data_IF_459547156502
#
_entry.id   IF_459547156502
#
_cell.length_a   1.000
_cell.length_b   1.000
_cell.length_c   1.000
_cell.angle_alpha   90.00
_cell.angle_beta   90.00
_cell.angle_gamma   90.00
#
_symmetry.space_group_name_H-M   'P 1'
#
loop_
_entity.id
_entity.type
_entity.pdbx_description
1 polymer ?
#
# COMPACT_ATOMS: atom_id res chain seq x y z
N UNK A 1 -17.52 -4.10 28.64
CA UNK A 1 -18.15 -3.68 27.93
C UNK A 1 -19.41 -2.61 28.68
N UNK A 2 -19.37 -1.82 28.36
CA UNK A 2 -20.36 -0.55 28.82
C UNK A 2 -21.85 -1.14 28.16
N UNK A 3 -23.04 -0.40 28.73
CA UNK A 3 -24.21 -1.01 27.84
C UNK A 3 -24.68 -0.49 26.30
N UNK A 4 -23.81 0.75 26.09
CA UNK A 4 -23.56 1.43 25.00
C UNK A 4 -22.56 0.43 24.05
N UNK A 5 -21.68 0.05 24.27
CA UNK A 5 -20.50 -0.79 23.91
C UNK A 5 -21.69 -1.70 23.65
N UNK A 6 -22.31 -2.60 23.97
CA UNK A 6 -23.09 -3.76 24.08
C UNK A 6 -23.98 -3.59 22.96
N UNK A 7 -24.49 -2.13 22.84
CA UNK A 7 -25.92 -1.65 21.86
C UNK A 7 -25.29 -1.33 20.55
N UNK A 8 -24.29 -0.73 20.29
CA UNK A 8 -23.21 -0.54 19.39
C UNK A 8 -22.72 -2.28 18.86
N UNK A 9 -22.14 -3.28 19.49
CA UNK A 9 -21.54 -4.71 18.89
C UNK A 9 -22.85 -5.43 18.21
N UNK A 10 -24.13 -5.47 18.96
CA UNK A 10 -24.89 -5.73 18.74
C UNK A 10 -25.67 -5.47 17.03
N UNK A 11 -25.64 -4.05 16.94
CA UNK A 11 -26.31 -3.78 16.03
C UNK A 11 -25.36 -2.83 15.27
N UNK A 12 -23.80 -3.41 14.89
CA UNK A 12 -23.17 -3.06 13.71
C UNK A 12 -22.76 -4.21 12.98
N UNK A 13 -22.19 -3.94 11.95
CA UNK A 13 -22.16 -5.18 10.72
C UNK A 13 -20.83 -6.00 11.02
N UNK A 14 -21.12 -7.17 10.32
CA UNK A 14 -20.69 -7.92 11.07
C UNK A 14 -18.72 -8.14 11.05
N UNK A 15 -18.47 -7.52 9.95
CA UNK A 15 -17.27 -6.79 9.26
C UNK A 15 -16.60 -6.21 10.40
N UNK A 16 -17.43 -5.83 11.50
CA UNK A 16 -16.55 -4.59 12.79
C UNK A 16 -16.90 -5.14 13.87
N UNK A 17 -17.52 -6.24 13.83
CA UNK A 17 -17.61 -7.00 15.17
C UNK A 17 -16.52 -7.70 15.86
N UNK A 18 -16.19 -7.29 17.11
CA UNK A 18 -15.25 -7.57 17.54
C UNK A 18 -15.36 -8.72 18.91
N UNK A 19 -14.48 -9.33 19.63
CA UNK A 19 -14.56 -9.98 20.80
C UNK A 19 -14.22 -8.98 21.88
N UNK A 20 -14.78 -9.17 22.89
CA UNK A 20 -14.42 -8.08 24.11
C UNK A 20 -13.07 -8.39 25.19
N UNK A 21 -12.84 -9.91 24.86
CA UNK A 21 -11.78 -10.38 25.24
C UNK A 21 -10.35 -9.77 24.99
N UNK A 22 -10.56 -9.29 23.88
CA UNK A 22 -9.25 -8.50 23.33
C UNK A 22 -9.36 -7.23 23.58
N UNK A 23 -8.25 -7.06 23.68
CA UNK A 23 -7.61 -5.07 23.28
C UNK A 23 -7.02 -5.04 21.95
N UNK A 24 -7.49 -3.47 21.19
CA UNK A 24 -6.93 -3.04 20.04
C UNK A 24 -5.57 -2.29 20.88
N UNK A 25 -4.59 -2.66 20.85
CA UNK A 25 -3.58 -1.20 20.61
C UNK A 25 -3.25 -0.67 19.54
N UNK A 26 -3.54 0.99 19.55
CA UNK A 26 -3.09 2.25 18.49
C UNK A 26 -1.76 2.56 18.56
N UNK A 27 -0.43 2.22 17.95
CA UNK A 27 0.86 2.45 18.81
C UNK A 27 1.75 3.82 17.19
N UNK A 28 1.66 4.77 18.29
CA UNK A 28 2.99 5.34 17.25
C UNK A 28 3.83 5.72 17.79
N UNK A 29 5.19 5.04 16.91
CA UNK A 29 6.35 5.08 17.65
C UNK A 29 7.33 5.63 16.86
N UNK A 30 8.01 6.78 17.92
CA UNK A 30 9.09 7.52 17.65
C UNK A 30 10.52 7.30 18.14
N UNK A 31 11.48 6.94 17.17
CA UNK A 31 12.87 6.95 17.79
C UNK A 31 13.41 7.61 16.57
N UNK A 32 14.22 8.76 17.49
CA UNK A 32 15.11 10.36 16.91
C UNK A 32 16.73 9.76 17.78
N UNK A 33 17.58 9.81 17.01
CA UNK A 33 18.86 9.91 17.43
C UNK A 33 19.32 11.07 18.60
N UNK A 34 19.87 11.04 19.55
CA UNK A 34 20.47 11.73 20.67
C UNK A 34 21.70 11.36 20.87
N UNK A 35 22.54 11.90 20.62
CA UNK A 35 23.70 11.78 21.54
C UNK A 35 23.51 11.85 22.80
N UNK A 36 22.85 12.66 23.27
CA UNK A 36 23.45 12.63 24.88
C UNK A 36 22.79 11.83 25.83
N UNK A 37 21.77 10.84 24.86
CA UNK A 37 21.09 9.67 25.94
C UNK A 37 22.18 8.98 25.95
N UNK A 38 22.26 7.87 27.04
CA UNK A 38 23.33 6.68 26.93
C UNK A 38 23.03 5.26 25.49
N UNK A 39 22.08 5.59 25.12
CA UNK A 39 21.88 4.54 23.95
C UNK A 39 22.06 5.69 22.92
N UNK A 40 22.33 6.19 22.58
CA UNK A 40 22.16 6.92 21.85
C UNK A 40 21.15 7.94 20.83
N UNK A 41 19.91 7.06 20.82
CA UNK A 41 18.67 7.16 20.93
C UNK A 41 17.74 7.32 21.93
N UNK A 42 16.42 8.67 21.23
CA UNK A 42 15.52 8.73 22.42
C UNK A 42 14.64 7.98 21.68
N UNK A 43 13.51 7.04 22.51
CA UNK A 43 12.78 6.35 22.06
C UNK A 43 11.26 6.52 22.63
N UNK A 44 10.49 7.11 22.32
CA UNK A 44 8.97 7.03 22.83
C UNK A 44 7.68 6.12 22.12
N UNK A 45 6.83 5.47 22.61
CA UNK A 45 5.27 5.28 22.34
C UNK A 45 4.23 5.72 22.80
N UNK A 46 3.61 6.82 22.14
CA UNK A 46 1.97 6.43 22.67
C UNK A 46 1.03 5.33 21.79
N UNK A 47 0.34 4.96 22.80
CA UNK A 47 -0.34 4.16 22.67
C UNK A 47 -2.17 4.34 23.74
N UNK A 48 -2.59 4.17 22.32
CA UNK A 48 -4.30 4.09 22.70
C UNK A 48 -4.69 3.03 22.64
N UNK A 49 -4.75 2.49 24.05
CA UNK A 49 -6.17 0.89 23.79
C UNK A 49 -7.55 1.42 23.90
N UNK A 50 -8.22 -0.02 23.50
CA UNK A 50 -9.70 0.04 23.03
C UNK A 50 -10.12 -1.29 22.76
N UNK A 51 -11.10 -1.33 22.72
CA UNK A 51 -12.27 -2.88 23.04
C UNK A 51 -12.53 -2.56 21.57
N UNK A 52 -12.80 -1.27 20.74
CA UNK A 52 -13.26 -0.79 19.53
C UNK A 52 -12.53 -0.86 18.48
N UNK A 53 -12.48 -2.37 17.73
CA UNK A 53 -11.48 -1.97 16.02
C UNK A 53 -11.66 -0.81 15.35
N UNK A 54 -12.51 0.20 15.61
CA UNK A 54 -12.15 1.48 14.65
C UNK A 54 -10.93 1.70 14.19
N UNK A 55 -10.50 1.07 13.24
CA UNK A 55 -9.02 1.05 12.77
C UNK A 55 -8.89 2.59 12.42
N UNK A 56 -9.03 3.12 11.36
CA UNK A 56 -8.96 4.38 10.56
C UNK A 56 -9.30 5.33 11.49
N UNK A 57 -10.05 5.46 12.83
CA UNK A 57 -10.01 6.37 13.61
C UNK A 57 -9.42 6.67 14.52
N UNK A 58 -8.69 5.14 15.11
CA UNK A 58 -8.06 5.67 16.10
C UNK A 58 -6.63 5.45 16.05
N UNK A 59 -6.04 4.80 14.51
CA UNK A 59 -4.91 5.79 13.90
C UNK A 59 -4.91 6.90 13.33
N UNK A 60 -5.74 7.64 13.43
CA UNK A 60 -5.57 9.15 12.86
C UNK A 60 -5.46 9.88 14.50
N UNK A 61 -6.67 9.75 15.55
CA UNK A 61 -6.64 9.91 16.82
C UNK A 61 -4.81 9.80 17.27
N UNK A 62 -4.83 8.56 17.27
CA UNK A 62 -3.20 8.30 17.95
C UNK A 62 -2.28 8.86 17.61
N UNK A 63 -2.10 9.64 15.68
CA UNK A 63 -1.40 10.12 14.88
C UNK A 63 -1.04 11.61 15.44
N UNK A 64 -2.40 11.89 15.83
CA UNK A 64 -2.89 13.18 16.15
C UNK A 64 -1.85 13.82 17.47
N UNK A 65 -2.64 12.81 18.97
CA UNK A 65 -1.88 13.24 19.98
C UNK A 65 -0.87 12.79 19.76
N UNK A 66 0.20 11.81 19.31
CA UNK A 66 1.56 11.75 19.08
C UNK A 66 2.35 13.08 18.52
N UNK A 67 1.59 13.71 17.70
CA UNK A 67 2.81 14.96 17.04
C UNK A 67 2.44 15.96 18.26
N UNK A 68 1.26 16.26 18.34
CA UNK A 68 1.06 17.12 19.67
C UNK A 68 2.00 16.93 20.96
N UNK A 69 2.20 15.43 21.04
CA UNK A 69 2.78 15.26 22.51
C UNK A 69 4.53 15.43 22.38
N UNK A 70 4.70 15.13 20.99
CA UNK A 70 6.21 15.74 20.87
C UNK A 70 6.76 16.61 20.81
N UNK A 71 5.47 18.18 20.42
CA UNK A 71 5.90 19.15 20.95
C UNK A 71 5.44 20.05 21.97
N UNK A 72 4.50 19.48 22.62
CA UNK A 72 3.86 20.16 24.02
C UNK A 72 3.74 18.92 25.21
N UNK A 73 4.49 17.65 25.25
CA UNK A 73 4.49 16.66 26.29
C UNK A 73 2.82 16.43 26.63
N UNK A 74 3.23 15.98 27.99
CA UNK A 74 1.86 15.79 29.03
C UNK A 74 0.78 16.29 28.77
N UNK A 75 0.67 17.95 28.62
CA UNK A 75 -0.48 18.10 28.25
C UNK A 75 -1.10 17.90 27.09
N UNK A 76 -0.56 17.65 25.98
CA UNK A 76 -1.32 17.20 24.64
C UNK A 76 -1.65 15.57 25.08
N UNK A 77 -1.67 14.80 26.03
CA UNK A 77 -2.48 13.84 26.85
C UNK A 77 -3.95 14.01 27.51
N UNK A 78 -3.33 15.26 28.34
CA UNK A 78 -4.74 15.34 28.89
C UNK A 78 -5.87 16.41 28.21
N UNK A 79 -4.82 17.38 27.15
CA UNK A 79 -6.31 17.79 26.12
C UNK A 79 -7.02 16.67 25.38
N UNK A 80 -6.43 15.28 24.95
CA UNK A 80 -6.81 14.35 24.30
C UNK A 80 -8.06 13.54 25.06
N UNK A 81 -7.40 13.62 26.24
CA UNK A 81 -8.60 12.63 26.84
C UNK A 81 -9.39 13.49 27.41
N UNK A 82 -9.65 14.81 27.65
CA UNK A 82 -10.30 15.61 27.94
C UNK A 82 -11.44 15.97 26.65
N UNK A 83 -11.12 15.75 25.62
CA UNK A 83 -11.76 15.77 24.03
C UNK A 83 -12.69 14.72 23.57
N UNK A 84 -11.81 13.31 23.99
CA UNK A 84 -12.37 12.18 23.98
C UNK A 84 -13.78 11.76 25.03
N UNK A 85 -13.58 12.62 26.62
CA UNK A 85 -14.43 12.37 27.14
C UNK A 85 -15.74 13.03 27.14
N UNK A 86 -15.69 14.13 26.06
CA UNK A 86 -16.59 15.09 25.51
C UNK A 86 -17.44 14.71 24.39
N UNK A 87 -16.73 13.23 23.97
CA UNK A 87 -16.98 12.71 21.91
C UNK A 87 -18.64 12.03 22.56
N UNK A 88 -19.47 12.49 21.76
CA UNK A 88 -21.38 11.72 21.80
C UNK A 88 -21.06 10.38 21.97
N UNK A 89 -21.76 9.76 22.41
CA UNK A 89 -21.82 8.07 22.09
C UNK A 89 -22.00 7.66 21.22
N UNK A 90 -21.53 6.69 20.92
CA UNK A 90 -21.46 6.39 19.41
C UNK A 90 -22.79 5.44 18.97
N UNK A 91 -23.82 6.27 18.05
CA UNK A 91 -24.77 5.41 17.37
C UNK A 91 -24.48 5.14 16.17
N UNK A 92 -24.88 3.59 15.76
CA UNK A 92 -25.10 2.96 14.96
C UNK A 92 -25.60 3.78 13.75
N UNK A 93 -25.02 4.08 12.69
CA UNK A 93 -25.53 4.59 11.23
C UNK A 93 -25.78 5.95 11.04
N UNK A 94 -25.27 6.79 12.42
CA UNK A 94 -25.23 8.13 12.34
C UNK A 94 -23.91 8.86 12.25
N UNK A 95 -23.62 9.82 11.58
CA UNK A 95 -22.51 10.81 11.18
C UNK A 95 -22.42 11.45 12.80
N UNK A 96 -21.20 11.34 13.06
CA UNK A 96 -20.34 12.02 14.47
C UNK A 96 -19.57 13.04 13.84
N UNK A 97 -19.95 14.37 14.80
CA UNK A 97 -18.75 15.13 14.55
C UNK A 97 -18.12 15.17 16.10
N UNK A 98 -16.61 14.96 15.93
CA UNK A 98 -15.68 14.41 17.53
C UNK A 98 -14.76 15.96 16.89
N UNK A 99 -14.82 17.11 18.28
CA UNK A 99 -14.34 17.77 18.27
C UNK A 99 -12.65 17.23 18.73
N UNK A 100 -11.31 17.27 18.18
CA UNK A 100 -10.55 16.57 19.04
C UNK A 100 -9.09 17.54 18.49
N UNK A 101 -8.28 17.98 19.39
CA UNK A 101 -7.16 18.36 19.46
C UNK A 101 -7.10 19.71 18.63
N UNK A 102 -8.16 20.68 18.46
CA UNK A 102 -7.75 21.67 17.24
C UNK A 102 -8.74 21.18 16.11
N UNK A 103 -9.50 19.85 15.96
CA UNK A 103 -9.70 19.40 14.68
C UNK A 103 -10.95 19.26 14.82
N UNK A 104 -11.72 18.84 13.70
CA UNK A 104 -13.30 18.49 13.62
C UNK A 104 -13.17 17.45 12.86
N UNK A 105 -13.07 15.94 13.44
CA UNK A 105 -12.92 14.79 12.91
C UNK A 105 -14.42 14.34 12.75
N UNK A 106 -15.12 14.48 11.10
CA UNK A 106 -16.10 14.43 10.65
C UNK A 106 -16.25 12.82 10.28
N UNK A 107 -17.32 11.82 10.62
CA UNK A 107 -17.34 10.09 10.35
C UNK A 107 -18.39 9.63 10.42
N UNK A 108 -18.99 8.69 10.19
CA UNK A 108 -20.42 8.27 10.23
C UNK A 108 -20.16 6.44 10.87
N UNK A 109 -20.68 6.33 12.13
CA UNK A 109 -21.09 4.65 12.79
C UNK A 109 -21.33 3.56 11.37
N UNK A 110 -20.47 2.81 10.69
CA UNK A 110 -21.40 1.77 9.98
C UNK A 110 -22.44 0.84 10.73
N UNK A 111 -23.89 0.44 9.93
CA UNK A 111 -24.64 -0.18 10.17
C UNK A 111 -24.93 -1.74 9.51
N UNK A 112 -25.97 -2.46 9.74
CA UNK A 112 -25.73 -3.98 9.67
C UNK A 112 -26.75 -3.83 8.34
N UNK A 113 -27.13 -2.34 7.85
CA UNK A 113 -27.91 -2.11 6.28
C UNK A 113 -27.48 -1.58 5.58
N UNK A 114 -26.10 -1.24 5.78
CA UNK A 114 -24.76 -0.35 4.52
C UNK A 114 -24.40 -1.70 3.90
N UNK A 115 -24.74 -1.08 2.49
CA UNK A 115 -24.28 -1.80 1.31
C UNK A 115 -22.33 -2.07 0.80
N UNK A 116 -22.11 -3.51 0.55
CA UNK A 116 -20.56 -3.46 0.60
C UNK A 116 -20.27 -1.90 -0.32
N UNK A 117 -19.09 -1.24 0.41
CA UNK A 117 -18.54 0.02 -0.08
C UNK A 117 -19.65 1.06 -0.70
N UNK A 118 -20.62 1.46 0.30
CA UNK A 118 -21.75 2.39 0.28
C UNK A 118 -21.06 3.65 1.46
N UNK A 119 -20.00 4.28 1.17
CA UNK A 119 -19.85 4.98 1.58
C UNK A 119 -20.55 6.47 1.69
N UNK A 120 -21.60 6.39 2.20
CA UNK A 120 -22.63 7.77 2.55
C UNK A 120 -21.88 8.33 3.20
N UNK A 121 -20.81 9.17 3.20
CA UNK A 121 -20.70 10.22 4.04
C UNK A 121 -21.40 11.74 3.57
N UNK A 122 -21.87 12.19 4.40
CA UNK A 122 -22.43 13.83 4.08
C UNK A 122 -21.31 14.77 3.02
N UNK A 123 -21.81 15.46 1.66
CA UNK A 123 -20.76 15.82 1.58
C UNK A 123 -20.39 17.15 2.22
N UNK A 124 -19.61 17.61 2.85
CA UNK A 124 -19.03 18.70 3.35
C UNK A 124 -19.54 19.83 3.12
N UNK A 125 -20.89 20.42 4.01
CA UNK A 125 -21.08 21.51 3.92
C UNK A 125 -19.56 22.44 4.17
N UNK A 126 -19.17 22.97 3.07
CA UNK A 126 -17.95 24.15 3.22
C UNK A 126 -18.79 25.33 4.60
N UNK A 127 -18.82 24.86 5.53
CA UNK A 127 -18.71 26.37 6.91
C UNK A 127 -17.30 26.69 6.82
N UNK A 128 -17.53 28.14 6.32
CA UNK A 128 -16.07 28.77 6.51
C UNK A 128 -15.95 29.14 7.63
N UNK A 129 -15.72 28.10 8.60
CA UNK A 129 -15.04 27.89 10.16
C UNK A 129 -13.23 27.85 10.07
N UNK A 130 -12.55 28.58 10.09
CA UNK A 130 -11.01 28.22 10.29
C UNK A 130 -10.64 27.19 10.61
N UNK A 131 -11.22 26.21 10.76
CA UNK A 131 -11.13 24.98 11.79
C UNK A 131 -10.78 24.00 10.45
N UNK A 132 -9.51 23.29 10.76
CA UNK A 132 -9.18 21.70 10.26
C UNK A 132 -10.06 20.91 10.49
N UNK A 133 -10.68 20.20 9.39
CA UNK A 133 -11.70 19.59 9.29
C UNK A 133 -11.40 17.94 8.73
N UNK A 134 -11.03 16.36 9.28
CA UNK A 134 -10.81 15.41 9.27
C UNK A 134 -12.11 14.78 8.77
N UNK A 135 -12.23 14.19 7.04
CA UNK A 135 -13.14 13.43 7.01
C UNK A 135 -13.41 11.76 6.71
N UNK A 136 -13.45 11.48 7.69
CA UNK A 136 -12.89 9.74 7.49
C UNK A 136 -13.97 9.18 6.74
N UNK A 137 -13.93 8.59 5.78
CA UNK A 137 -14.52 7.68 4.80
C UNK A 137 -15.34 6.56 5.19
N UNK A 138 -14.58 6.01 6.19
CA UNK A 138 -15.22 4.71 6.88
C UNK A 138 -14.10 5.03 8.49
N UNK A 139 -14.78 4.68 9.51
CA UNK A 139 -14.03 4.44 10.79
C UNK A 139 -12.84 3.43 10.93
N UNK A 140 -13.52 2.09 10.14
CA UNK A 140 -13.00 0.78 10.13
C UNK A 140 -12.26 0.00 9.06
N UNK A 141 -12.37 0.62 7.84
CA UNK A 141 -11.57 0.33 6.54
C UNK A 141 -10.46 1.56 6.54
N UNK A 142 -9.20 0.32 6.38
CA UNK A 142 -7.72 0.80 6.32
C UNK A 142 -7.75 0.34 4.69
N UNK A 143 -7.03 0.95 4.38
CA UNK A 143 -6.38 1.35 1.87
C UNK A 143 -5.59 0.08 2.24
N UNK A 144 -6.23 -0.89 1.97
CA UNK A 144 -5.84 -2.16 1.04
C UNK A 144 -5.22 -2.17 0.77
N UNK A 145 -5.17 -1.44 -0.54
CA UNK A 145 -4.39 -1.27 -1.63
C UNK A 145 -2.98 -0.84 -1.86
N UNK A 146 -2.84 0.30 -0.59
CA UNK A 146 -1.35 0.61 0.16
C UNK A 146 -0.53 -0.65 0.67
N UNK A 147 -1.44 -1.43 1.33
CA UNK A 147 -1.34 -2.44 2.29
C UNK A 147 -1.00 -3.58 1.03
N UNK A 148 -1.33 -4.43 0.65
CA UNK A 148 -1.30 -5.72 -0.63
C UNK A 148 -1.03 -5.29 -1.72
N UNK A 149 0.12 -4.36 -2.22
CA UNK A 149 0.32 -3.61 -3.39
C UNK A 149 1.36 -4.63 -3.87
N UNK A 150 2.48 -4.90 -3.01
CA UNK A 150 3.36 -5.82 -3.31
C UNK A 150 3.11 -6.95 -3.08
N UNK A 151 2.12 -7.63 -2.77
CA UNK A 151 1.36 -9.10 -2.88
C UNK A 151 0.15 -9.08 -3.74
N UNK A 152 0.00 -7.96 -4.84
CA UNK A 152 -1.48 -8.29 -5.37
C UNK A 152 -1.37 -9.38 -6.02
N UNK A 153 -0.94 -10.06 -7.03
CA UNK A 153 -0.51 -10.81 -7.37
C UNK A 153 -1.08 -12.46 -6.68
N UNK A 154 -0.61 -12.34 -5.79
CA UNK A 154 -1.10 -13.42 -4.55
C UNK A 154 -2.66 -12.95 -3.82
N UNK A 155 -3.20 -11.97 -4.16
CA UNK A 155 -4.48 -11.70 -3.45
C UNK A 155 -5.83 -12.80 -2.94
N UNK A 156 -5.91 -13.46 -4.66
CA UNK A 156 -6.70 -14.64 -4.51
C UNK A 156 -6.63 -15.56 -3.95
N UNK A 157 -5.31 -16.31 -3.42
CA UNK A 157 -4.50 -17.56 -2.65
C UNK A 157 -5.06 -16.55 -1.38
N UNK A 158 -4.60 -15.47 -0.77
CA UNK A 158 -4.63 -14.72 0.39
C UNK A 158 -5.68 -14.73 0.75
N UNK A 159 -6.88 -14.19 0.11
CA UNK A 159 -8.23 -14.06 0.26
C UNK A 159 -8.87 -15.16 0.59
N UNK A 160 -8.35 -16.81 -0.25
CA UNK A 160 -8.49 -17.96 -0.02
C UNK A 160 -8.16 -18.71 1.89
N UNK A 161 -6.80 -18.55 1.55
CA UNK A 161 -6.57 -19.12 2.69
C UNK A 161 -6.90 -18.27 4.26
N UNK A 162 -7.45 -17.11 4.37
CA UNK A 162 -8.17 -15.67 5.22
C UNK A 162 -9.76 -16.69 5.36
N UNK A 163 -10.34 -16.98 3.82
CA UNK A 163 -11.57 -17.75 4.19
C UNK A 163 -11.87 -18.30 4.81
N UNK A 164 -11.15 -19.55 4.48
CA UNK A 164 -10.69 -21.11 5.07
C UNK A 164 -9.97 -21.32 6.65
N UNK A 165 -9.81 -20.15 7.05
CA UNK A 165 -8.55 -19.80 8.69
C UNK A 165 -7.46 -21.22 8.62
N UNK A 166 -6.75 -21.12 7.22
CA UNK A 166 -5.81 -21.36 6.99
C UNK A 166 -4.22 -21.13 7.92
N UNK A 167 -3.26 -21.54 8.49
CA UNK A 167 -2.35 -20.96 9.53
C UNK A 167 -1.66 -20.20 8.49
N UNK A 168 -1.45 -18.57 8.87
CA UNK A 168 -0.72 -17.64 7.68
C UNK A 168 0.45 -17.08 8.66
N UNK A 169 1.63 -17.03 8.59
CA UNK A 169 2.71 -16.09 8.84
C UNK A 169 3.37 -15.11 7.71
N UNK A 170 2.79 -14.11 8.24
CA UNK A 170 2.92 -12.81 7.40
C UNK A 170 4.74 -12.01 7.54
N UNK A 171 5.47 -11.84 7.30
CA UNK A 171 6.65 -11.29 7.69
C UNK A 171 7.13 -10.07 6.57
N UNK A 172 6.92 -9.66 7.78
CA UNK A 172 7.54 -7.69 6.76
C UNK A 172 8.47 -6.86 7.76
N UNK A 173 9.24 -5.83 6.91
CA UNK A 173 10.34 -4.81 7.88
C UNK A 173 9.86 -3.95 8.90
N UNK A 174 8.65 -4.25 8.88
CA UNK A 174 8.48 -3.01 10.11
C UNK A 174 7.08 -3.19 10.71
N UNK A 175 7.12 -3.11 12.11
CA UNK A 175 5.72 -3.43 12.75
C UNK A 175 4.21 -2.65 12.04
N UNK A 176 4.71 -1.84 11.76
CA UNK A 176 3.42 -1.04 11.27
C UNK A 176 3.09 -1.33 10.03
N UNK A 177 4.07 -2.25 9.04
CA UNK A 177 3.57 -2.69 7.71
C UNK A 177 3.65 -4.13 8.07
N UNK A 178 3.45 -5.13 9.20
CA UNK A 178 3.50 -6.04 9.43
C UNK A 178 1.44 -6.12 9.54
N UNK A 179 1.44 -5.32 10.63
CA UNK A 179 -0.17 -4.94 11.08
C UNK A 179 -1.09 -4.40 10.15
N UNK A 180 -0.62 -3.31 9.31
CA UNK A 180 -1.49 -3.26 8.06
C UNK A 180 -1.78 -4.32 7.36
N UNK A 181 -1.00 -4.67 6.78
CA UNK A 181 -0.61 -5.99 6.14
C UNK A 181 -1.73 -7.36 6.52
N UNK A 182 -1.84 -7.71 7.70
CA UNK A 182 -2.36 -8.89 8.32
C UNK A 182 -3.96 -7.81 8.47
N UNK A 183 -4.17 -6.66 9.37
CA UNK A 183 -5.25 -6.28 9.08
C UNK A 183 -6.20 -6.13 7.29
N UNK A 184 -5.50 -5.96 6.54
CA UNK A 184 -5.68 -5.88 5.19
C UNK A 184 -6.50 -7.34 4.79
N UNK A 185 -5.45 -8.53 5.12
CA UNK A 185 -5.71 -9.64 4.72
C UNK A 185 -7.06 -10.21 5.71
N UNK A 186 -7.40 -9.36 7.20
CA UNK A 186 -8.51 -9.76 7.53
C UNK A 186 -9.81 -9.05 7.30
N UNK A 187 -9.66 -7.87 6.50
CA UNK A 187 -10.75 -7.20 5.93
C UNK A 187 -11.05 -7.74 4.27
N UNK A 188 -10.26 -8.84 3.63
CA UNK A 188 -10.69 -9.17 2.25
C UNK A 188 -11.68 -10.11 2.28
N UNK A 189 -12.07 -10.67 3.42
CA UNK A 189 -13.52 -11.31 3.10
C UNK A 189 -14.39 -10.50 3.93
N UNK A 190 -14.14 -9.61 3.90
CA UNK A 190 -15.57 -8.52 4.46
C UNK A 190 -16.46 -8.52 3.25
N UNK A 191 -17.97 -8.56 4.09
CA UNK A 191 -18.28 -8.40 4.99
C UNK A 191 -19.07 -9.70 6.00
N UNK A 192 -17.88 -10.88 5.45
CA UNK A 192 -18.06 -12.03 6.69
C UNK A 192 -16.80 -11.33 7.82
N UNK A 193 -17.42 -11.90 8.86
CA UNK A 193 -16.54 -11.68 10.53
C UNK A 193 -15.42 -12.81 10.15
N UNK A 194 -14.69 -12.54 10.59
CA UNK A 194 -13.41 -13.77 10.73
C UNK A 194 -13.23 -13.89 11.97
N UNK A 195 -13.28 -15.41 12.27
CA UNK A 195 -13.53 -15.91 13.69
C UNK A 195 -12.35 -16.88 14.20
N UNK A 196 -11.05 -16.43 13.50
CA UNK A 196 -9.89 -17.59 13.96
C UNK A 196 -9.17 -16.13 14.94
N UNK A 197 -8.05 -16.65 15.48
CA UNK A 197 -6.88 -15.75 16.24
C UNK A 197 -6.18 -14.81 15.18
N UNK A 198 -5.98 -13.80 15.29
CA UNK A 198 -4.94 -13.02 14.26
C UNK A 198 -4.05 -11.87 15.27
N UNK A 199 -2.61 -11.78 14.93
CA UNK A 199 -1.76 -11.14 15.56
C UNK A 199 -1.17 -10.09 14.84
N UNK A 200 -1.66 -8.94 14.58
CA UNK A 200 -0.81 -8.20 13.76
C UNK A 200 0.63 -7.65 13.41
N UNK A 201 0.76 -7.85 15.10
CA UNK A 201 2.17 -7.77 15.13
C UNK A 201 2.47 -8.87 16.34
N UNK A 202 3.17 -9.66 16.45
CA UNK A 202 3.91 -10.93 17.24
C UNK A 202 5.52 -10.68 17.54
N UNK A 203 5.37 -11.21 18.77
CA UNK A 203 7.16 -10.74 19.06
C UNK A 203 7.16 -12.08 20.20
N UNK A 204 8.76 -12.16 20.06
CA UNK A 204 9.67 -13.29 20.73
C UNK A 204 9.20 -13.34 22.33
N UNK A 205 9.03 -11.92 22.72
CA UNK A 205 8.84 -12.06 24.22
C UNK A 205 6.91 -11.76 24.59
N UNK A 206 6.06 -12.18 23.59
CA UNK A 206 4.99 -13.05 23.52
C UNK A 206 4.60 -13.65 24.51
N UNK A 207 4.16 -14.39 25.55
CA UNK A 207 3.94 -15.56 26.14
C UNK A 207 3.24 -16.66 25.56
N UNK A 208 2.53 -16.42 24.26
CA UNK A 208 2.06 -17.41 23.74
C UNK A 208 3.29 -17.97 22.37
N UNK A 209 4.19 -17.39 22.53
CA UNK A 209 5.33 -18.00 21.53
C UNK A 209 5.59 -19.03 21.45
N UNK A 210 6.13 -19.65 23.14
CA UNK A 210 6.21 -20.72 22.93
C UNK A 210 5.27 -21.76 22.73
N UNK A 211 3.90 -21.38 22.96
CA UNK A 211 2.82 -22.68 22.04
C UNK A 211 3.06 -22.42 20.94
N UNK A 212 2.78 -21.12 20.12
CA UNK A 212 2.77 -20.83 18.42
C UNK A 212 4.24 -21.47 17.87
N UNK A 213 5.51 -21.58 18.82
CA UNK A 213 6.84 -22.67 17.97
C UNK A 213 6.92 -23.29 18.29
N UNK A 214 6.03 -24.31 19.26
CA UNK A 214 6.18 -25.79 19.58
C UNK A 214 5.86 -26.59 18.66
N UNK A 215 6.41 -27.80 17.95
CA UNK A 215 6.04 -28.39 17.04
C UNK A 215 5.00 -29.33 17.07
N UNK A 216 3.66 -29.09 16.84
CA UNK A 216 3.18 -30.04 17.16
C UNK A 216 2.23 -30.54 15.82
N UNK A 217 2.01 -31.55 15.95
CA UNK A 217 1.36 -32.20 14.60
C UNK A 217 0.15 -31.00 13.84
N UNK A 218 -0.41 -30.06 14.29
CA UNK A 218 -0.75 -29.31 12.83
C UNK A 218 -0.21 -27.83 13.39
N UNK A 219 -0.32 -26.85 12.85
CA UNK A 219 -0.03 -25.32 13.01
C UNK A 219 -1.48 -24.85 13.51
N UNK A 220 -1.40 -23.87 14.59
CA UNK A 220 -2.71 -23.65 14.91
C UNK A 220 -3.46 -22.34 13.77
N UNK A 221 -4.78 -22.68 13.82
CA UNK A 221 -5.46 -21.59 12.57
C UNK A 221 -5.35 -20.00 13.17
N UNK A 222 -4.56 -19.76 12.65
CA UNK A 222 -4.04 -17.86 13.22
C UNK A 222 -3.12 -17.68 11.43
N UNK A 223 -3.55 -16.02 12.10
CA UNK A 223 -3.21 -15.37 10.95
C UNK A 223 -1.55 -14.16 12.02
N UNK A 224 -0.94 -14.30 11.35
CA UNK A 224 1.16 -13.73 12.76
C UNK A 224 1.35 -13.28 11.79
N UNK A 225 1.55 -11.66 11.83
CA UNK A 225 2.95 -10.74 11.71
C UNK A 225 3.46 -10.74 12.52
N UNK A 226 4.87 -10.50 11.78
CA UNK A 226 6.02 -10.82 12.56
C UNK A 226 7.05 -9.59 11.51
N UNK A 227 8.24 -9.84 11.91
CA UNK A 227 9.36 -8.44 11.76
C UNK A 227 10.61 -9.23 11.38
N UNK A 228 10.80 -10.13 12.66
CA UNK A 228 12.18 -10.65 12.48
C UNK A 228 12.07 -12.11 11.38
N UNK A 229 12.92 -12.45 10.25
CA UNK A 229 13.20 -13.60 9.68
C UNK A 229 13.63 -14.92 10.70
N UNK A 230 13.80 -14.58 12.23
CA UNK A 230 13.88 -15.84 13.08
C UNK A 230 12.92 -16.30 13.10
N UNK A 231 11.50 -15.73 12.77
CA UNK A 231 10.38 -16.62 12.99
C UNK A 231 10.40 -17.75 11.72
N UNK A 232 11.22 -17.46 10.55
CA UNK A 232 10.88 -18.51 9.44
C UNK A 232 11.16 -20.00 10.36
N UNK A 233 12.27 -19.94 11.14
CA UNK A 233 13.11 -21.05 11.50
C UNK A 233 12.19 -22.05 12.98
N UNK A 234 11.47 -20.84 13.81
CA UNK A 234 11.15 -21.06 14.73
C UNK A 234 9.70 -21.21 14.66
N UNK A 235 8.93 -21.35 13.51
CA UNK A 235 7.69 -21.92 13.38
C UNK A 235 7.78 -22.42 11.23
N UNK A 236 8.66 -23.19 11.74
CA UNK A 236 9.35 -23.91 9.92
C UNK A 236 7.81 -24.71 10.03
N UNK A 237 7.25 -25.71 10.80
CA UNK A 237 6.00 -26.25 10.58
C UNK A 237 4.56 -25.33 10.04
N UNK A 238 4.67 -24.13 9.84
CA UNK A 238 3.42 -23.53 9.32
C UNK A 238 3.77 -23.37 7.66
N UNK A 239 2.05 -23.73 7.40
CA UNK A 239 2.30 -24.41 5.61
C UNK A 239 2.18 -23.07 4.90
N UNK A 240 1.72 -21.99 5.41
CA UNK A 240 1.86 -20.67 4.78
C UNK A 240 2.49 -19.51 5.24
N UNK A 241 3.67 -19.31 4.24
CA UNK A 241 4.50 -17.93 5.19
C UNK A 241 4.35 -17.08 3.97
N UNK A 242 3.89 -15.70 3.88
CA UNK A 242 4.26 -14.73 3.14
C UNK A 242 5.04 -13.88 3.76
N UNK A 243 5.96 -13.54 2.76
CA UNK A 243 7.29 -12.83 2.88
C UNK A 243 7.05 -11.71 1.78
N UNK A 244 6.94 -10.43 2.76
CA UNK A 244 6.94 -8.93 2.28
C UNK A 244 8.12 -8.24 1.62
N UNK A 245 8.46 -8.04 0.34
CA UNK A 245 9.30 -7.32 -0.29
C UNK A 245 9.23 -6.10 0.42
N UNK A 246 10.79 -5.42 0.93
CA UNK A 246 10.51 -3.97 1.32
C UNK A 246 10.42 -2.90 0.21
N UNK A 247 9.46 -2.21 -0.25
CA UNK A 247 9.61 -1.13 -1.15
C UNK A 247 10.67 -0.21 -1.34
N UNK A 248 11.33 -0.13 -0.40
CA UNK A 248 12.87 0.45 0.36
C UNK A 248 13.78 -0.05 -0.26
N UNK A 249 14.04 -1.58 0.23
CA UNK A 249 15.53 -2.29 -0.35
C UNK A 249 15.36 -2.83 -2.11
N UNK A 250 15.96 -1.56 -2.64
CA UNK A 250 16.74 -2.30 -3.85
C UNK A 250 18.06 -2.70 -3.30
N UNK A 251 17.94 -3.80 -3.27
CA UNK A 251 19.37 -4.79 -2.94
C UNK A 251 18.94 -6.06 -3.83
N UNK A 252 19.31 -5.93 -5.17
CA UNK A 252 19.99 -7.10 -5.80
C UNK A 252 19.78 -8.98 -5.24
N UNK A 253 19.35 -10.09 -5.91
CA UNK A 253 19.18 -10.42 -7.58
C UNK A 253 18.81 -12.03 -7.30
N UNK A 254 18.62 -12.68 -8.59
CA UNK A 254 18.31 -12.33 -9.92
C UNK A 254 16.97 -12.96 -10.60
N UNK A 255 16.36 -12.56 -11.62
CA UNK A 255 15.15 -12.51 -12.46
C UNK A 255 13.86 -11.63 -11.87
N UNK A 256 14.03 -10.49 -11.69
CA UNK A 256 14.09 -9.40 -12.64
C UNK A 256 14.82 -8.33 -13.09
N UNK A 257 14.74 -8.14 -14.74
CA UNK A 257 14.93 -6.78 -14.87
C UNK A 257 14.08 -5.60 -14.62
N UNK A 258 14.00 -5.57 -13.82
CA UNK A 258 13.53 -3.92 -13.83
C UNK A 258 14.99 -3.76 -13.97
N UNK A 259 15.17 -3.09 -15.57
CA UNK A 259 15.80 -2.37 -16.13
C UNK A 259 15.79 -1.01 -15.45
N UNK A 260 16.84 -0.48 -14.91
CA UNK A 260 16.52 0.90 -14.01
C UNK A 260 16.15 1.65 -15.56
N UNK A 261 15.28 2.26 -15.44
CA UNK A 261 14.94 2.78 -17.16
C UNK A 261 15.86 4.18 -17.30
N UNK A 262 16.98 3.59 -17.90
CA UNK A 262 17.52 4.71 -18.34
C UNK A 262 17.14 6.02 -19.01
N UNK A 263 17.56 6.96 -18.02
CA UNK A 263 16.74 8.13 -18.66
C UNK A 263 16.99 8.25 -20.42
N UNK A 264 17.93 8.17 -20.49
CA UNK A 264 18.37 7.84 -21.89
C UNK A 264 18.22 6.57 -22.71
N UNK A 265 17.34 5.78 -22.26
CA UNK A 265 17.00 4.52 -22.90
C UNK A 265 15.16 4.81 -23.64
N UNK A 266 14.93 3.72 -24.51
CA UNK A 266 13.11 4.04 -25.02
C UNK A 266 12.26 3.11 -23.36
N UNK A 267 11.17 3.54 -23.49
CA UNK A 267 10.40 2.75 -22.67
C UNK A 267 10.54 1.21 -22.97
N UNK A 268 10.58 0.78 -21.19
CA UNK A 268 11.26 -0.84 -21.22
C UNK A 268 9.69 -1.52 -21.73
N UNK A 269 10.34 -2.81 -22.54
CA UNK A 269 9.08 -3.23 -23.17
C UNK A 269 8.87 -4.81 -22.33
N UNK A 270 7.81 -4.53 -21.66
CA UNK A 270 7.12 -5.94 -20.53
C UNK A 270 7.37 -6.58 -21.57
N UNK A 271 8.39 -8.01 -20.92
CA UNK A 271 8.54 -9.08 -21.46
C UNK A 271 6.77 -9.78 -21.99
N UNK A 272 6.61 -10.25 -23.47
CA UNK A 272 5.61 -10.54 -23.76
C UNK A 272 5.07 -12.00 -23.00
N UNK A 273 3.92 -12.41 -22.83
CA UNK A 273 3.76 -13.49 -22.16
C UNK A 273 4.31 -14.77 -22.82
N UNK A 274 4.70 -15.70 -22.37
CA UNK A 274 4.67 -17.23 -23.19
C UNK A 274 4.36 -18.31 -22.47
N UNK A 275 3.48 -18.58 -23.31
CA UNK A 275 2.94 -20.10 -22.83
C UNK A 275 3.59 -20.69 -22.30
N UNK A 276 4.80 -21.33 -23.14
CA UNK A 276 5.45 -22.41 -22.85
C UNK A 276 6.16 -22.29 -21.67
N UNK A 277 6.81 -20.28 -21.96
CA UNK A 277 7.64 -20.91 -20.63
C UNK A 277 6.47 -20.61 -18.81
N UNK A 278 5.31 -20.59 -19.06
CA UNK A 278 3.91 -20.63 -18.12
C UNK A 278 3.87 -22.37 -17.90
N UNK A 279 3.39 -22.80 -19.09
CA UNK A 279 3.61 -24.40 -18.85
C UNK A 279 4.69 -25.42 -18.32
N UNK A 280 5.86 -24.80 -18.00
CA UNK A 280 7.38 -25.24 -17.88
C UNK A 280 7.11 -25.18 -16.36
N UNK A 281 6.53 -23.77 -15.78
CA UNK A 281 6.38 -23.27 -14.53
C UNK A 281 5.21 -24.44 -13.36
N UNK A 282 4.35 -24.57 -14.29
CA UNK A 282 3.43 -25.05 -13.55
C UNK A 282 4.13 -26.38 -12.92
N UNK A 283 5.05 -27.52 -13.11
CA UNK A 283 5.12 -28.78 -12.39
C UNK A 283 6.29 -28.27 -11.27
N UNK A 284 6.57 -26.78 -11.00
CA UNK A 284 7.53 -26.18 -9.74
C UNK A 284 6.79 -24.84 -9.41
N UNK A 285 5.55 -24.09 -9.97
CA UNK A 285 4.79 -22.90 -9.39
C UNK A 285 3.24 -23.24 -9.67
N UNK A 286 3.30 -24.75 -10.05
CA UNK A 286 1.43 -24.50 -10.41
C UNK A 286 0.98 -24.55 -9.03
N UNK A 287 -0.69 -24.25 -9.61
CA UNK A 287 -1.44 -24.85 -7.72
C UNK A 287 -1.07 -26.42 -7.35
N UNK A 288 -0.23 -26.40 -6.36
CA UNK A 288 0.32 -27.41 -5.30
C UNK A 288 -0.79 -27.37 -3.87
N UNK A 289 -1.52 -26.03 -4.25
CA UNK A 289 -2.58 -25.84 -3.10
C UNK A 289 -4.20 -26.01 -3.92
N UNK A 290 -4.25 -27.05 -2.90
CA UNK A 290 -6.26 -26.69 -2.70
C UNK A 290 -6.98 -28.70 -3.48
N UNK A 291 -6.43 -29.41 -4.33
CA UNK A 291 -7.17 -30.43 -4.81
C UNK A 291 -6.09 -31.82 -4.81
N UNK A 292 -6.16 -32.70 -3.72
CA UNK A 292 -5.40 -34.44 -4.35
C UNK A 292 -6.05 -34.82 -5.28
N UNK A 293 -6.98 -33.90 -6.25
CA UNK A 293 -7.55 -34.57 -7.67
C UNK A 293 -6.23 -34.21 -8.76
N UNK A 294 -5.69 -35.60 -8.81
CA UNK A 294 -4.64 -34.98 -9.84
C UNK A 294 -5.59 -35.19 -11.86
N UNK A 295 -5.41 -33.80 -12.43
CA UNK A 295 -5.81 -33.16 -13.22
C UNK A 295 -4.78 -33.42 -13.97
N UNK A 296 -5.30 -33.01 -15.38
CA UNK A 296 -4.53 -32.32 -16.66
C UNK A 296 -4.64 -30.99 -16.41
N UNK A 297 -4.11 -30.37 -15.56
CA UNK A 297 -3.60 -29.12 -15.47
C UNK A 297 -3.06 -28.61 -16.92
N UNK A 298 -1.91 -28.89 -17.28
CA UNK A 298 -1.29 -28.70 -18.64
C UNK A 298 -2.11 -28.54 -19.76
N UNK A 299 -3.48 -29.47 -19.76
CA UNK A 299 -4.24 -29.50 -21.15
C UNK A 299 -5.59 -28.15 -20.57
N UNK A 300 -5.81 -28.04 -19.44
CA UNK A 300 -6.99 -26.62 -18.51
C UNK A 300 -6.06 -25.60 -19.55
N UNK A 301 -4.98 -25.57 -18.79
CA UNK A 301 -4.49 -24.46 -19.03
C UNK A 301 -4.11 -23.96 -20.71
N UNK A 302 -3.77 -25.03 -21.53
CA UNK A 302 -3.66 -24.76 -22.48
C UNK A 302 -5.63 -24.35 -23.29
N UNK A 303 -6.32 -25.09 -23.12
CA UNK A 303 -7.47 -24.75 -23.03
C UNK A 303 -7.82 -23.15 -23.11
N UNK A 304 -7.65 -22.99 -21.76
CA UNK A 304 -7.59 -21.35 -21.07
C UNK A 304 -7.02 -20.03 -21.85
N UNK A 305 -5.89 -20.48 -22.48
CA UNK A 305 -5.33 -19.52 -23.40
C UNK A 305 -5.55 -19.69 -24.56
N UNK A 306 -6.10 -20.79 -25.15
CA UNK A 306 -7.18 -20.71 -26.91
C UNK A 306 -8.19 -19.96 -26.47
N UNK A 307 -9.08 -19.84 -24.84
CA UNK A 307 -9.93 -19.32 -24.70
C UNK A 307 -10.16 -17.78 -25.07
N UNK A 308 -11.45 -16.77 -25.75
CA UNK A 308 -11.35 -15.71 -26.20
C UNK A 308 -11.38 -14.82 -24.63
N UNK A 309 -11.54 -15.06 -23.47
CA UNK A 309 -11.92 -15.00 -22.10
C UNK A 309 -10.15 -14.41 -21.73
N UNK A 310 -9.17 -15.54 -21.69
CA UNK A 310 -7.92 -15.20 -21.73
C UNK A 310 -7.14 -14.49 -22.77
N UNK A 311 -7.65 -13.72 -23.82
CA UNK A 311 -7.20 -12.98 -24.97
C UNK A 311 -7.48 -11.91 -25.02
N UNK A 312 -9.03 -11.90 -24.32
CA UNK A 312 -9.18 -11.00 -24.53
C UNK A 312 -8.52 -10.18 -22.79
N UNK A 313 -8.50 -10.78 -21.82
CA UNK A 313 -7.68 -10.29 -20.27
C UNK A 313 -6.14 -10.14 -20.43
N UNK A 314 -5.87 -10.90 -21.74
CA UNK A 314 -3.81 -10.35 -21.44
C UNK A 314 -3.85 -9.21 -22.81
N UNK A 315 -4.49 -8.85 -23.74
CA UNK A 315 -4.79 -8.02 -24.69
C UNK A 315 -4.84 -6.35 -23.53
N UNK A 316 -6.01 -6.34 -22.87
CA UNK A 316 -6.11 -5.28 -22.01
C UNK A 316 -5.04 -5.44 -20.91
N UNK A 317 -4.93 -6.11 -19.82
CA UNK A 317 -3.76 -6.63 -19.68
C UNK A 317 -2.50 -6.05 -19.86
N UNK A 318 -2.01 -6.63 -21.01
CA UNK A 318 -1.18 -5.86 -21.84
C UNK A 318 -1.13 -4.62 -22.22
N UNK A 319 -2.18 -4.30 -22.26
CA UNK A 319 -2.16 -2.32 -22.90
C UNK A 319 -2.47 -1.77 -21.39
N UNK A 320 -2.60 -2.07 -20.24
CA UNK A 320 -3.02 -1.47 -19.20
C UNK A 320 -1.25 -1.59 -18.63
N UNK A 321 -0.57 -2.34 -18.47
CA UNK A 321 1.00 -2.72 -18.23
C UNK A 321 1.74 -1.42 -19.30
N UNK A 322 1.36 -1.25 -20.60
CA UNK A 322 2.03 -0.36 -21.37
C UNK A 322 1.72 1.20 -21.14
N UNK A 323 0.52 1.31 -20.92
CA UNK A 323 0.08 2.55 -20.41
C UNK A 323 0.75 3.21 -18.75
N UNK A 324 0.81 2.25 -17.85
CA UNK A 324 1.48 2.31 -17.35
C UNK A 324 2.98 2.82 -17.18
N UNK A 325 3.23 1.82 -18.09
CA UNK A 325 4.83 2.00 -17.71
C UNK A 325 5.05 3.44 -18.92
N UNK A 326 4.49 3.60 -19.84
CA UNK A 326 4.36 5.29 -20.33
C UNK A 326 4.25 6.48 -19.37
N UNK A 327 3.24 6.53 -18.54
CA UNK A 327 3.09 7.23 -17.35
C UNK A 327 4.05 7.51 -16.56
N UNK A 328 4.66 5.96 -16.16
CA UNK A 328 5.71 5.95 -15.19
C UNK A 328 7.35 6.87 -15.57
N UNK A 329 7.26 6.58 -17.05
CA UNK A 329 8.38 7.01 -18.13
C UNK A 329 8.10 8.66 -18.23
N UNK A 330 7.01 9.10 -17.85
CA UNK A 330 7.22 10.33 -18.87
C UNK A 330 6.92 11.33 -17.23
N UNK A 331 6.92 10.70 -15.96
CA UNK A 331 6.86 11.20 -14.73
C UNK A 331 8.70 11.30 -14.25
N UNK A 332 9.17 10.12 -14.61
CA UNK A 332 10.68 9.70 -15.14
C UNK A 332 11.56 11.18 -15.44
N UNK A 333 11.10 11.35 -17.05
CA UNK A 333 11.42 12.92 -17.47
C UNK A 333 11.13 13.62 -16.99
N UNK A 334 9.67 13.99 -16.13
CA UNK A 334 10.13 15.54 -15.86
C UNK A 334 10.47 15.67 -14.35
N UNK A 335 11.02 14.90 -13.93
CA UNK A 335 11.91 14.83 -12.46
C UNK A 335 13.34 15.10 -12.98
N UNK A 336 13.77 14.02 -14.02
CA UNK A 336 15.17 14.14 -14.92
C UNK A 336 15.37 15.69 -14.50
N UNK A 337 16.91 15.49 -13.92
CA UNK A 337 17.85 16.56 -14.55
C UNK A 337 18.75 16.16 -15.81
N UNK A 338 18.43 17.40 -16.43
CA UNK A 338 19.02 17.28 -18.11
C UNK A 338 20.79 18.33 -18.09
N UNK A 339 21.36 19.06 -16.58
CA UNK A 339 22.13 19.56 -16.59
C UNK A 339 22.87 18.74 -17.68
N UNK A 340 24.21 20.36 -17.11
CA UNK A 340 25.55 20.39 -18.40
C UNK A 340 26.16 19.07 -17.97
N UNK A 341 26.36 18.89 -16.30
CA UNK A 341 27.75 17.93 -16.02
C UNK A 341 27.31 16.48 -16.98
N UNK A 342 25.59 16.20 -16.66
CA UNK A 342 25.13 15.07 -17.08
C UNK A 342 25.31 14.83 -18.48
N UNK A 343 24.85 15.94 -19.16
CA UNK A 343 24.79 15.75 -21.13
C UNK A 343 26.46 15.80 -21.40
N UNK A 344 27.34 16.26 -20.61
CA UNK A 344 28.60 16.22 -21.23
C UNK A 344 29.43 14.86 -21.04
N UNK A 345 28.46 13.75 -20.25
CA UNK A 345 28.83 12.10 -20.30
C UNK A 345 28.37 11.25 -21.59
N UNK A 346 27.78 12.43 -21.96
CA UNK A 346 26.64 11.45 -23.24
C UNK A 346 27.66 12.06 -24.95
N UNK A 347 26.97 10.86 -26.08
CA UNK A 347 27.14 11.54 -27.49
C UNK A 347 26.24 12.12 -27.69
N UNK A 348 26.25 13.00 -28.97
CA UNK A 348 25.02 14.07 -29.41
C UNK A 348 24.63 12.64 -30.38
N UNK A 349 24.46 11.72 -30.77
CA UNK A 349 23.46 11.37 -30.89
C UNK A 349 22.54 10.76 -29.94
N UNK A 350 23.08 10.28 -29.00
CA UNK A 350 22.32 9.70 -27.24
C UNK A 350 21.39 11.12 -27.26
N UNK A 351 21.69 12.32 -26.95
CA UNK A 351 21.18 13.29 -26.69
C UNK A 351 19.93 13.84 -27.98
N UNK A 352 19.93 13.72 -29.09
CA UNK A 352 18.97 13.96 -30.23
C UNK A 352 18.11 12.97 -29.99
N UNK A 353 18.18 11.73 -29.94
CA UNK A 353 17.48 10.62 -29.57
C UNK A 353 16.81 10.82 -28.18
N UNK A 354 17.35 11.35 -27.05
CA UNK A 354 16.13 11.58 -25.85
C UNK A 354 15.20 12.93 -26.28
N UNK A 355 16.04 14.28 -26.98
CA UNK A 355 15.12 15.16 -27.82
C UNK A 355 13.95 14.71 -28.28
N UNK A 356 14.01 13.88 -29.27
CA UNK A 356 13.26 13.44 -30.06
C UNK A 356 12.02 12.46 -29.45
N UNK A 357 12.74 12.04 -28.33
CA UNK A 357 11.60 10.57 -27.60
C UNK A 357 10.62 11.54 -26.89
N UNK A 358 11.18 12.98 -26.12
CA UNK A 358 10.40 13.95 -25.04
C UNK A 358 9.64 14.49 -25.88
N UNK A 359 10.41 14.75 -27.59
CA UNK A 359 9.32 15.25 -27.81
C UNK A 359 8.38 14.35 -28.57
N UNK A 360 7.90 14.00 -29.02
CA UNK A 360 6.83 12.51 -28.99
C UNK A 360 5.79 12.13 -28.20
N UNK A 361 6.73 12.26 -26.94
CA UNK A 361 5.74 12.34 -26.00
C UNK A 361 5.04 13.86 -25.57
N UNK A 362 5.62 14.71 -25.67
CA UNK A 362 5.27 16.26 -25.69
C UNK A 362 3.40 16.21 -26.68
N UNK A 363 3.63 15.68 -27.88
CA UNK A 363 2.83 15.57 -29.10
C UNK A 363 1.67 14.72 -28.70
N UNK A 364 1.71 13.62 -27.74
CA UNK A 364 0.88 12.78 -27.38
C UNK A 364 -0.07 13.42 -26.20
N UNK A 365 0.60 14.59 -25.43
CA UNK A 365 -0.47 14.84 -24.42
C UNK A 365 -0.67 16.13 -24.98
N UNK A 366 -2.05 16.33 -24.52
CA UNK A 366 -2.42 17.61 -24.82
C UNK A 366 -2.30 18.66 -24.46
N UNK A 367 -2.86 20.03 -24.90
CA UNK A 367 -2.49 21.58 -24.72
C UNK A 367 -2.54 21.93 -23.36
N UNK A 368 -3.09 21.59 -22.71
CA UNK A 368 -4.16 21.69 -21.19
C UNK A 368 -2.81 21.02 -20.10
N UNK A 369 -2.16 19.98 -20.69
CA UNK A 369 -1.75 19.02 -19.31
C UNK A 369 -0.40 19.64 -19.11
N UNK A 370 -0.31 19.82 -17.40
CA UNK A 370 0.79 20.07 -16.71
C UNK A 370 2.23 19.13 -16.99
N UNK A 371 1.75 18.02 -17.45
CA UNK A 371 3.22 17.52 -17.41
C UNK A 371 3.26 17.34 -19.00
N UNK A 372 2.86 17.95 -19.92
CA UNK A 372 2.97 18.68 -21.60
C UNK A 372 4.21 19.42 -20.93
N UNK A 373 3.65 20.61 -19.97
CA UNK A 373 4.76 21.81 -19.86
C UNK A 373 5.86 21.53 -19.59
N UNK A 374 5.99 20.75 -18.13
CA UNK A 374 7.20 20.18 -17.36
C UNK A 374 8.04 19.39 -18.62
N UNK A 375 7.47 18.80 -19.17
CA UNK A 375 8.76 18.07 -21.13
C UNK A 375 9.29 18.85 -21.63
N UNK A 376 8.29 20.08 -21.65
CA UNK A 376 8.93 21.24 -22.73
C UNK A 376 9.96 22.04 -22.02
N UNK A 377 9.60 22.69 -20.73
CA UNK A 377 10.94 22.84 -20.03
C UNK A 377 11.61 21.83 -19.81
N UNK A 378 11.86 20.67 -19.90
CA UNK A 378 13.08 19.64 -19.77
C UNK A 378 13.59 19.99 -21.57
N UNK A 379 12.94 20.29 -22.33
CA UNK A 379 13.71 20.23 -23.51
C UNK A 379 14.69 21.47 -24.15
N UNK A 380 13.93 22.88 -23.42
CA UNK A 380 14.57 24.07 -23.39
C UNK A 380 15.82 23.96 -22.50
N UNK A 381 15.94 23.59 -21.07
CA UNK A 381 16.96 23.41 -20.19
C UNK A 381 18.06 22.11 -20.85
N UNK A 382 17.60 20.75 -21.67
CA UNK A 382 18.55 20.42 -22.69
C UNK A 382 19.14 21.52 -23.20
N UNK A 383 18.16 22.14 -24.69
CA UNK A 383 18.76 22.91 -25.18
C UNK A 383 20.02 24.43 -24.83
N UNK A 384 19.77 24.54 -23.97
CA UNK A 384 20.48 25.80 -22.70
C UNK A 384 21.70 25.29 -22.16
N UNK A 385 21.94 23.80 -22.25
CA UNK A 385 22.95 23.04 -21.63
C UNK A 385 23.75 22.48 -22.87
N UNK A 386 23.56 22.28 -24.25
CA UNK A 386 24.63 21.62 -24.99
C UNK A 386 25.00 23.29 -26.27
N UNK A 387 26.08 22.62 -26.60
CA UNK A 387 27.16 23.40 -27.31
C UNK A 387 26.19 23.65 -28.27
N UNK A 388 26.45 25.47 -29.21
CA UNK A 388 26.04 25.61 -30.73
C UNK A 388 25.84 24.83 -31.46
N UNK A 389 26.57 24.07 -31.91
CA UNK A 389 26.67 23.35 -32.90
C UNK A 389 25.60 22.06 -32.77
N UNK A 390 25.09 21.27 -31.44
CA UNK A 390 24.55 20.64 -31.32
C UNK A 390 23.28 21.14 -31.17
N UNK A 391 22.93 22.35 -30.25
CA UNK A 391 21.55 23.11 -30.81
C UNK A 391 21.04 24.10 -32.20
N UNK A 392 22.17 23.69 -32.74
CA UNK A 392 21.30 24.70 -34.33
C UNK A 392 21.04 23.28 -35.09
N UNK A 393 21.63 22.14 -34.76
CA UNK A 393 21.26 20.73 -35.29
C UNK A 393 19.99 20.16 -34.98
N UNK A 394 19.83 20.88 -33.52
CA UNK A 394 18.62 20.22 -32.95
C UNK A 394 17.18 21.25 -33.03
N UNK A 395 17.53 22.51 -33.73
CA UNK A 395 16.79 23.59 -33.99
C UNK A 395 16.50 23.29 -35.75
N UNK A 396 16.75 22.49 -36.08
CA UNK A 396 16.50 22.27 -37.93
C UNK A 396 15.18 21.56 -37.63
N UNK A 397 15.05 21.05 -37.05
CA UNK A 397 13.77 20.65 -36.86
C UNK A 397 12.44 21.15 -36.41
N UNK A 398 11.27 21.50 -37.58
CA UNK A 398 10.26 22.57 -37.46
C UNK A 398 9.55 21.92 -36.30
N UNK A 399 9.07 20.75 -35.98
CA UNK A 399 8.06 20.76 -35.17
C UNK A 399 9.02 20.70 -33.40
N UNK A 400 10.30 20.74 -33.46
CA UNK A 400 10.82 21.27 -32.27
C UNK A 400 10.42 22.82 -31.80
N UNK A 401 10.31 23.81 -33.20
CA UNK A 401 10.71 25.14 -33.09
C UNK A 401 8.93 25.06 -32.44
N UNK A 402 8.50 24.60 -32.75
CA UNK A 402 6.42 24.49 -32.92
C UNK A 402 6.33 24.29 -31.56
N UNK A 403 7.05 23.05 -30.71
CA UNK A 403 6.54 22.96 -29.39
C UNK A 403 7.21 23.82 -28.42
N UNK A 404 8.08 24.77 -28.50
CA UNK A 404 9.29 25.69 -28.00
C UNK A 404 8.74 27.14 -28.14
N UNK A 405 7.83 27.61 -29.37
CA UNK A 405 7.24 28.68 -29.38
C UNK A 405 5.68 28.97 -28.66
#
# INVERSE_FOLDING_TARGET
MTPAQRLMHDNCAAAVGFDPRYLYGFVHFRQQKDPNLPRGYYQKSIVLVTICPFLNLFYSVTERIARLFFESGEPAIEAACHDIDMWPRPQVGVNLILPFMGCLIQCRMPTVCDLPFDSRIPTPKRDNSHSETLTLSSIHQIDMYKSLSTVLSHVQLLWELVLIGEPLLVIASTPSRSSAIVQSLIQLISPLRYMHDFRPFFTIHDSEFKEYSTKSKSAPRIVLGVTNPFFIKAMDHYPNILKVADPNSENENPHDKQEKTSRFKAVPHSRPFSMDDFLSSIDTSGPSLTCGVKGDWAGLYKKFFQSANFMGWLSTRSNDVKTQLKVHYIETLCMADFGKPVLATKHHVEIVDLVLRIRERVVELGNDNDKRQRLVHQIAAILSSVDDELKQLLMSNCSLREILA
#
